data_IF_252488728951
#
_entry.id   IF_252488728951
#
_cell.length_a   1.000
_cell.length_b   1.000
_cell.length_c   1.000
_cell.angle_alpha   90.00
_cell.angle_beta   90.00
_cell.angle_gamma   90.00
#
_symmetry.space_group_name_H-M   'P 1'
#
loop_
_entity.id
_entity.type
_entity.pdbx_description
1 polymer ?
#
# COMPACT_ATOMS: atom_id res chain seq x y z
N UNK A 1 41.77 4.87 -38.58
CA UNK A 1 41.02 3.22 -39.05
C UNK A 1 40.04 2.71 -38.32
N UNK A 2 39.34 3.09 -37.26
CA UNK A 2 38.34 2.31 -35.91
C UNK A 2 38.31 1.22 -36.42
N UNK A 3 39.11 -0.06 -36.08
CA UNK A 3 38.84 -1.50 -36.13
C UNK A 3 37.40 -1.75 -35.38
N UNK A 4 36.96 -2.87 -36.04
CA UNK A 4 35.39 -3.24 -35.14
C UNK A 4 36.09 -4.30 -34.36
N UNK A 5 37.14 -4.86 -34.01
CA UNK A 5 37.23 -5.34 -32.68
C UNK A 5 37.11 -3.83 -31.29
N UNK A 6 37.56 -2.91 -31.60
CA UNK A 6 38.05 -1.97 -30.68
C UNK A 6 36.00 -1.22 -30.46
N UNK A 7 34.98 -1.36 -31.42
CA UNK A 7 33.51 -1.34 -31.30
C UNK A 7 32.98 -2.65 -30.53
N UNK A 8 34.07 -3.70 -30.64
CA UNK A 8 33.28 -4.74 -30.12
C UNK A 8 33.91 -4.53 -27.67
N UNK A 9 34.98 -4.38 -28.17
CA UNK A 9 35.12 -4.17 -26.31
C UNK A 9 34.57 -2.75 -25.73
N UNK A 10 34.03 -1.91 -26.32
CA UNK A 10 33.00 -0.75 -25.97
C UNK A 10 31.96 -1.10 -25.49
N UNK A 11 31.34 -2.11 -25.97
CA UNK A 11 30.03 -2.54 -26.24
C UNK A 11 29.93 -3.87 -24.71
N UNK A 12 30.85 -4.35 -24.01
CA UNK A 12 31.23 -4.90 -23.13
C UNK A 12 30.74 -4.88 -21.77
N UNK A 13 30.34 -3.14 -21.11
CA UNK A 13 29.73 -3.37 -19.98
C UNK A 13 28.24 -3.04 -20.31
N UNK A 14 27.86 -3.08 -21.58
CA UNK A 14 25.97 -2.72 -21.28
C UNK A 14 25.47 -4.64 -21.21
N UNK A 15 26.33 -5.31 -20.96
CA UNK A 15 25.96 -6.92 -21.02
C UNK A 15 26.12 -7.08 -19.35
N UNK A 16 26.30 -6.34 -18.68
CA UNK A 16 26.04 -6.44 -16.99
C UNK A 16 24.54 -6.62 -17.14
N UNK A 17 24.38 -7.73 -16.36
CA UNK A 17 23.15 -7.50 -15.28
C UNK A 17 22.87 -6.77 -14.53
N UNK A 18 21.99 -5.58 -14.86
CA UNK A 18 21.85 -4.44 -13.60
C UNK A 18 21.46 -5.10 -11.96
N UNK A 19 22.03 -5.48 -11.43
CA UNK A 19 21.31 -5.84 -9.80
C UNK A 19 20.55 -5.31 -9.68
N UNK A 20 19.72 -6.40 -9.76
CA UNK A 20 17.71 -6.19 -9.28
C UNK A 20 17.83 -5.78 -7.66
N UNK A 21 17.88 -4.88 -7.38
CA UNK A 21 17.58 -4.32 -6.03
C UNK A 21 16.50 -4.86 -5.21
N UNK A 22 16.57 -5.75 -5.02
CA UNK A 22 15.43 -6.69 -3.77
C UNK A 22 14.26 -5.31 -2.97
N UNK A 23 13.28 -5.03 -3.00
CA UNK A 23 12.74 -4.21 -2.35
C UNK A 23 12.60 -4.50 -1.34
N UNK A 24 12.85 -3.86 0.40
CA UNK A 24 13.00 -3.93 1.64
C UNK A 24 12.04 -4.71 1.62
N UNK A 25 12.11 -5.64 2.77
CA UNK A 25 10.89 -6.12 3.10
C UNK A 25 9.69 -5.32 3.95
N UNK A 26 8.40 -5.39 3.57
CA UNK A 26 6.86 -4.79 3.81
C UNK A 26 6.83 -5.37 5.45
N UNK A 27 6.44 -4.80 6.16
CA UNK A 27 6.57 -2.72 5.87
C UNK A 27 7.85 -2.51 6.37
N UNK A 28 8.90 -1.22 5.18
CA UNK A 28 9.45 -0.39 6.04
C UNK A 28 9.32 0.68 6.69
N UNK A 29 8.00 1.42 6.45
CA UNK A 29 7.81 2.34 7.16
C UNK A 29 5.83 2.10 7.59
N UNK A 30 5.70 3.95 8.95
CA UNK A 30 4.17 3.01 8.78
C UNK A 30 3.31 2.73 7.78
N UNK A 31 1.96 1.96 8.26
CA UNK A 31 1.46 1.95 7.73
C UNK A 31 -0.16 2.47 7.94
N UNK A 32 -1.01 3.19 7.03
CA UNK A 32 -2.23 3.48 7.23
C UNK A 32 -3.23 2.30 6.85
N UNK A 33 -4.48 2.51 8.03
CA UNK A 33 -5.68 1.42 8.00
C UNK A 33 -7.14 2.52 8.22
N UNK A 34 -7.15 2.63 6.78
CA UNK A 34 -8.38 3.55 6.65
C UNK A 34 -9.63 3.53 6.97
N UNK A 35 -10.14 4.11 8.20
CA UNK A 35 -11.14 3.12 8.22
C UNK A 35 -12.83 3.90 7.96
N UNK A 36 -13.56 3.65 7.13
CA UNK A 36 -14.51 4.63 6.85
C UNK A 36 -15.84 4.94 7.53
N UNK A 37 -15.88 4.70 8.38
CA UNK A 37 -16.20 5.20 9.54
C UNK A 37 -15.88 6.10 11.33
N UNK A 38 -16.90 6.27 11.76
CA UNK A 38 -16.75 7.47 13.05
C UNK A 38 -15.74 6.61 14.03
N UNK A 39 -14.61 7.23 14.60
CA UNK A 39 -13.96 6.78 15.73
C UNK A 39 -14.47 6.16 16.45
N UNK A 40 -14.80 5.11 17.39
CA UNK A 40 -15.23 4.49 18.62
C UNK A 40 -16.54 3.96 18.22
N UNK A 41 -16.98 3.63 16.91
CA UNK A 41 -17.74 2.31 16.55
C UNK A 41 -16.82 1.13 16.14
N UNK A 42 -17.75 -0.28 16.12
CA UNK A 42 -17.15 -1.51 15.97
C UNK A 42 -16.09 -2.07 14.72
N UNK A 43 -16.11 -1.16 13.72
CA UNK A 43 -15.26 -1.20 12.64
C UNK A 43 -13.98 -0.45 13.06
N UNK A 44 -14.32 0.67 13.74
CA UNK A 44 -12.64 1.12 14.46
C UNK A 44 -12.17 0.67 16.08
N UNK A 45 -12.87 0.03 16.57
CA UNK A 45 -12.56 -1.32 17.42
C UNK A 45 -11.90 -2.17 17.15
N UNK A 46 -12.48 -2.69 15.92
CA UNK A 46 -11.40 -4.24 15.09
C UNK A 46 -10.13 -3.28 14.68
N UNK A 47 -10.53 -1.98 13.98
CA UNK A 47 -9.24 -1.43 13.17
C UNK A 47 -7.75 -1.17 14.48
N UNK A 48 -8.09 -0.90 15.50
CA UNK A 48 -7.41 -0.60 16.67
C UNK A 48 -6.88 -1.87 17.37
N UNK A 49 -7.41 -3.07 17.53
CA UNK A 49 -6.51 -4.66 17.85
C UNK A 49 -5.79 -4.81 16.21
N UNK A 50 -6.35 -4.66 15.27
CA UNK A 50 -5.88 -5.08 14.43
C UNK A 50 -4.26 -4.10 13.88
N UNK A 51 -4.49 -3.08 14.39
CA UNK A 51 -3.03 -1.95 13.89
C UNK A 51 -1.79 -2.61 15.43
N UNK A 52 -2.87 -2.50 16.76
CA UNK A 52 -1.66 -3.43 17.58
C UNK A 52 -1.09 -4.22 16.86
N UNK A 53 -1.70 -5.67 16.75
CA UNK A 53 -1.61 -7.06 16.43
C UNK A 53 -0.17 -6.56 15.30
N UNK A 54 -0.86 -6.31 14.47
CA UNK A 54 -0.04 -5.82 13.16
C UNK A 54 1.98 -5.12 13.36
N UNK A 55 1.53 -4.48 14.51
CA UNK A 55 2.34 -3.37 14.80
C UNK A 55 3.56 -4.22 15.57
N UNK A 56 2.61 -5.28 16.78
CA UNK A 56 3.67 -6.07 17.45
C UNK A 56 4.52 -7.05 16.22
N UNK A 57 3.91 -7.60 15.50
CA UNK A 57 3.94 -8.37 14.28
C UNK A 57 5.12 -7.93 13.48
N UNK A 58 5.23 -7.26 13.22
CA UNK A 58 6.25 -6.21 12.01
C UNK A 58 7.13 -5.51 12.88
N UNK A 59 7.08 -4.81 13.51
CA UNK A 59 7.73 -3.89 14.55
C UNK A 59 7.47 -2.73 14.13
N UNK A 60 6.51 -2.50 12.75
CA UNK A 60 6.20 -1.24 12.79
C UNK A 60 5.09 -0.14 12.88
N UNK A 61 4.82 1.15 13.06
CA UNK A 61 3.50 1.58 13.02
C UNK A 61 2.25 1.49 12.05
N UNK A 62 1.13 0.74 12.80
CA UNK A 62 -0.70 0.73 11.76
C UNK A 62 -1.14 2.34 12.56
N UNK A 63 -1.48 2.98 11.95
CA UNK A 63 -2.13 4.19 12.14
C UNK A 63 -3.21 3.88 11.62
N UNK A 64 -4.52 4.02 12.54
CA UNK A 64 -5.96 4.13 12.41
C UNK A 64 -6.14 5.86 11.71
N UNK A 65 -7.24 5.49 10.33
CA UNK A 65 -7.18 7.26 9.89
C UNK A 65 -9.34 6.68 9.54
N UNK A 66 -9.41 7.46 10.27
CA UNK A 66 -11.22 7.48 10.25
C UNK A 66 -11.83 8.75 9.35
N UNK A 67 -12.25 8.22 7.92
CA UNK A 67 -12.76 8.88 7.15
C UNK A 67 -14.01 8.59 6.87
N UNK A 68 -14.90 9.38 7.30
CA UNK A 68 -16.34 9.21 7.10
C UNK A 68 -16.54 10.17 6.01
N UNK A 69 -18.27 9.60 5.80
CA UNK A 69 -19.44 9.94 4.59
C UNK A 69 -19.43 9.32 3.38
N UNK A 70 -20.52 9.96 2.74
CA UNK A 70 -21.30 9.41 1.63
C UNK A 70 -21.22 7.26 2.24
N UNK A 71 -22.04 7.09 3.17
CA UNK A 71 -21.69 5.52 3.51
C UNK A 71 -20.50 4.81 3.48
N UNK A 72 -19.50 5.53 3.66
CA UNK A 72 -17.83 5.03 3.70
C UNK A 72 -17.92 4.67 1.97
N UNK A 73 -18.36 5.67 1.05
CA UNK A 73 -17.40 5.58 -0.04
C UNK A 73 -16.47 6.78 -0.15
N UNK A 74 -16.52 7.98 0.88
CA UNK A 74 -15.32 8.67 0.70
C UNK A 74 -14.05 8.09 0.94
N UNK A 75 -14.15 6.94 2.12
CA UNK A 75 -13.00 6.41 2.37
C UNK A 75 -12.72 5.56 1.74
N UNK A 76 -13.44 4.80 1.38
CA UNK A 76 -13.41 3.84 -0.06
C UNK A 76 -12.43 4.29 -1.08
N UNK A 77 -13.10 5.69 -1.54
CA UNK A 77 -12.31 6.31 -2.41
C UNK A 77 -10.79 6.78 -2.57
N UNK A 78 -10.51 7.08 -0.95
CA UNK A 78 -9.52 7.58 -0.70
C UNK A 78 -7.98 6.47 -0.87
N UNK A 79 -8.31 5.29 -0.43
CA UNK A 79 -7.47 4.19 -0.54
C UNK A 79 -7.74 3.36 -2.15
N UNK A 80 -8.93 3.87 -2.89
CA UNK A 80 -8.84 3.52 -4.57
C UNK A 80 -8.06 4.34 -5.04
N UNK A 81 -7.68 5.44 -4.55
CA UNK A 81 -6.76 6.60 -5.39
C UNK A 81 -5.41 6.46 -4.58
N UNK A 82 -5.08 5.89 -3.94
CA UNK A 82 -3.81 5.97 -2.77
C UNK A 82 -2.92 4.71 -3.61
N UNK A 83 -1.40 4.80 -3.65
CA UNK A 83 -0.68 4.27 -4.55
C UNK A 83 -0.79 2.93 -3.82
N UNK A 84 -0.92 2.09 -4.97
CA UNK A 84 -0.86 0.70 -4.88
C UNK A 84 1.01 -0.31 -4.11
N UNK A 85 1.37 0.44 -3.32
CA UNK A 85 2.54 0.33 -2.43
C UNK A 85 2.32 -0.66 -0.92
N UNK A 86 0.89 -0.92 -0.44
CA UNK A 86 0.38 -1.58 0.65
C UNK A 86 1.01 -0.42 1.82
N UNK A 87 0.80 0.54 1.81
CA UNK A 87 1.25 1.75 2.73
C UNK A 87 -0.19 2.42 3.26
N UNK A 88 -1.26 2.35 2.34
CA UNK A 88 -2.65 2.52 2.97
C UNK A 88 -3.72 1.40 2.50
N UNK A 89 -4.61 1.27 3.44
CA UNK A 89 -4.99 0.00 3.17
C UNK A 89 -6.45 0.16 4.05
N UNK A 90 -7.50 -0.11 3.59
CA UNK A 90 -8.95 -0.07 3.68
C UNK A 90 -9.50 -0.81 4.42
N UNK A 91 -9.67 -0.54 6.11
CA UNK A 91 -10.74 -1.78 6.58
C UNK A 91 -12.22 -1.73 6.02
N UNK A 92 -12.43 -2.57 5.57
CA UNK A 92 -13.53 -2.66 4.54
C UNK A 92 -14.80 -3.29 4.89
N UNK A 93 -15.57 -2.85 5.24
CA UNK A 93 -17.24 -3.62 5.29
C UNK A 93 -17.89 -4.06 3.60
N UNK A 94 -18.81 -4.90 3.82
CA UNK A 94 -19.37 -5.42 3.07
C UNK A 94 -20.12 -4.28 2.34
N UNK A 95 -20.85 -3.63 3.20
CA UNK A 95 -21.16 -1.93 2.34
C UNK A 95 -20.56 -1.02 1.41
N UNK A 96 -19.09 -1.39 2.10
CA UNK A 96 -18.20 0.12 1.28
C UNK A 96 -17.50 -0.70 0.31
N UNK A 97 -17.26 -2.23 0.31
CA UNK A 97 -16.48 -3.04 -0.62
C UNK A 97 -17.29 -3.85 -1.69
N UNK A 98 -18.08 -4.33 -1.75
CA UNK A 98 -19.34 -4.92 -2.27
C UNK A 98 -20.29 -4.55 -2.52
N UNK A 99 -21.50 -3.44 -1.88
CA UNK A 99 -22.08 -2.68 -2.36
C UNK A 99 -22.29 -1.52 -2.66
N UNK A 100 -21.31 -0.39 -2.75
CA UNK A 100 -21.16 0.54 -3.47
C UNK A 100 -20.96 0.54 -4.78
N UNK A 101 -20.09 -0.20 -5.26
CA UNK A 101 -19.41 -0.11 -6.75
C UNK A 101 -20.63 -0.38 -7.67
N UNK A 102 -21.87 -1.40 -6.79
CA UNK A 102 -23.04 -1.85 -7.55
C UNK A 102 -24.06 -0.68 -7.60
N UNK A 103 -23.83 0.12 -6.75
CA UNK A 103 -25.10 1.22 -6.15
C UNK A 103 -24.83 2.37 -6.49
N UNK A 104 -24.03 3.08 -7.48
CA UNK A 104 -23.40 4.27 -7.69
C UNK A 104 -23.01 4.51 -9.02
#
# INVERSE_FOLDING_TARGET
>A
MISRRHLALLAAPALLPATAHAQDAWPSRPVTLVVPWAAGGSTDAVARILAQKLSTDTGRSFVVDNRTGANGTIGFNSVARARPDGYTMLVSTVSTYAMAPHLM
#
